data_IF_044931726117
#
_entry.id   IF_044931726117
#
_cell.length_a   1.000
_cell.length_b   1.000
_cell.length_c   1.000
_cell.angle_alpha   90.00
_cell.angle_beta   90.00
_cell.angle_gamma   90.00
#
_symmetry.space_group_name_H-M   'P 1'
#
loop_
_entity.id
_entity.type
_entity.pdbx_description
1 polymer ?
#
# COMPACT_ATOMS: atom_id res chain seq x y z
N UNK A 1 -21.52 -8.93 8.12
CA UNK A 1 -22.44 -7.44 7.99
C UNK A 1 -21.48 -7.21 6.52
N UNK A 2 -21.28 -7.72 5.08
CA UNK A 2 -20.54 -7.23 3.83
C UNK A 2 -20.39 -5.91 3.40
N UNK A 3 -21.87 -4.67 3.83
CA UNK A 3 -22.07 -3.81 3.32
C UNK A 3 -21.58 -2.52 4.63
N UNK A 4 -20.60 -2.64 4.65
CA UNK A 4 -19.57 -1.76 5.91
C UNK A 4 -18.40 -1.66 5.60
N UNK A 5 -17.69 -0.13 5.91
CA UNK A 5 -16.84 0.55 5.61
C UNK A 5 -15.40 -0.93 6.32
N UNK A 6 -14.44 -0.85 6.05
CA UNK A 6 -13.30 -1.63 6.86
C UNK A 6 -13.02 -0.86 8.04
N UNK A 7 -13.02 -1.37 8.69
CA UNK A 7 -12.73 -1.05 10.55
C UNK A 7 -11.03 -0.62 10.08
N UNK A 8 -10.66 0.30 10.96
CA UNK A 8 -9.11 0.68 11.25
C UNK A 8 -8.34 -0.70 11.55
N UNK A 9 -8.59 -1.65 12.36
CA UNK A 9 -7.98 -2.78 12.32
C UNK A 9 -7.95 -3.62 11.19
N UNK A 10 -8.59 -3.79 10.21
CA UNK A 10 -8.89 -4.32 8.76
C UNK A 10 -8.29 -3.84 7.61
N UNK A 11 -7.92 -2.39 7.81
CA UNK A 11 -7.00 -1.07 6.82
C UNK A 11 -5.56 -1.56 7.21
N UNK A 12 -5.23 -1.68 8.70
CA UNK A 12 -3.93 -1.78 9.44
C UNK A 12 -3.81 -3.24 8.73
N UNK A 13 -4.16 -4.30 8.87
CA UNK A 13 -3.96 -5.82 8.67
C UNK A 13 -3.15 -5.53 7.01
N UNK A 14 -4.30 -4.79 6.41
CA UNK A 14 -3.90 -4.80 4.70
C UNK A 14 -2.36 -4.46 4.40
N UNK A 15 -2.57 -2.73 5.12
CA UNK A 15 -0.83 -2.12 5.27
C UNK A 15 0.10 -3.17 5.81
N UNK A 16 -0.06 -3.89 6.67
CA UNK A 16 1.33 -4.75 7.35
C UNK A 16 1.33 -5.86 6.19
N UNK A 17 0.19 -6.66 5.37
CA UNK A 17 0.43 -7.33 4.45
C UNK A 17 1.40 -6.69 3.32
N UNK A 18 0.68 -5.40 2.93
CA UNK A 18 1.82 -4.61 1.69
C UNK A 18 3.14 -4.37 2.08
N UNK A 19 3.22 -4.19 3.09
CA UNK A 19 5.08 -4.03 3.50
C UNK A 19 5.06 -5.17 3.80
N UNK A 20 4.61 -6.31 4.53
CA UNK A 20 5.64 -7.47 4.26
C UNK A 20 5.75 -7.79 2.79
N UNK A 21 5.18 -7.82 1.94
CA UNK A 21 5.12 -8.29 0.27
C UNK A 21 5.71 -7.50 -0.60
N UNK A 22 6.35 -5.96 0.13
CA UNK A 22 7.05 -5.26 -1.17
C UNK A 22 8.53 -5.68 -0.98
N UNK A 23 9.56 -6.28 0.11
CA UNK A 23 10.54 -6.88 -0.40
C UNK A 23 10.78 -7.92 -1.26
N UNK A 24 9.36 -8.43 -0.97
CA UNK A 24 9.06 -9.51 -2.11
C UNK A 24 9.27 -9.89 -3.82
N UNK A 25 8.69 -8.46 -3.87
CA UNK A 25 8.55 -7.97 -5.36
C UNK A 25 10.04 -7.57 -5.75
N UNK A 26 11.02 -7.30 -5.46
CA UNK A 26 12.62 -7.36 -5.92
C UNK A 26 13.02 -8.47 -6.37
N UNK A 27 12.36 -9.92 -5.77
CA UNK A 27 12.99 -10.80 -6.38
C UNK A 27 11.35 -11.40 -7.45
N UNK A 28 12.33 -12.14 -8.31
CA UNK A 28 11.47 -11.92 -9.29
C UNK A 28 10.07 -13.35 -9.36
N UNK A 29 10.21 -13.95 -8.07
CA UNK A 29 9.21 -15.05 -7.54
C UNK A 29 8.02 -13.89 -6.59
N UNK A 30 8.21 -12.82 -6.30
CA UNK A 30 7.17 -11.95 -5.82
C UNK A 30 6.20 -10.90 -6.90
N UNK A 31 7.04 -10.63 -8.02
CA UNK A 31 6.64 -9.58 -8.77
C UNK A 31 4.86 -9.92 -9.45
N UNK A 32 5.19 -11.10 -9.94
CA UNK A 32 3.71 -11.81 -11.01
C UNK A 32 2.36 -12.16 -9.82
N UNK A 33 2.83 -12.25 -8.82
CA UNK A 33 1.91 -12.55 -7.34
C UNK A 33 1.38 -11.02 -6.88
N UNK A 34 2.01 -9.67 -7.13
CA UNK A 34 1.73 -8.77 -6.96
C UNK A 34 0.88 -7.79 -7.86
N UNK A 35 1.25 -8.57 -9.30
CA UNK A 35 0.42 -8.45 -10.30
C UNK A 35 -0.86 -9.01 -10.98
N UNK A 36 -1.06 -10.26 -9.99
CA UNK A 36 -1.86 -10.71 -9.72
C UNK A 36 -3.19 -10.05 -9.02
N UNK A 37 -2.72 -9.75 -7.51
CA UNK A 37 -3.69 -8.79 -6.83
C UNK A 37 -3.68 -7.81 -7.36
N UNK A 38 -2.69 -6.64 -7.95
CA UNK A 38 -2.87 -5.34 -8.89
C UNK A 38 -4.33 -5.45 -9.70
N UNK A 39 -4.05 -6.65 -10.32
CA UNK A 39 -5.29 -6.76 -11.90
C UNK A 39 -6.97 -7.36 -11.03
N UNK A 40 -6.75 -7.78 -10.03
CA UNK A 40 -7.83 -8.33 -8.94
C UNK A 40 -8.64 -7.10 -8.37
N UNK A 41 -7.74 -6.22 -8.13
CA UNK A 41 -8.34 -4.88 -7.74
C UNK A 41 -8.88 -3.99 -8.49
N UNK A 42 -7.80 -4.03 -9.72
CA UNK A 42 -8.00 -2.96 -10.59
C UNK A 42 -9.74 -3.61 -11.71
N UNK A 43 -9.96 -5.20 -11.61
CA UNK A 43 -10.91 -5.47 -12.10
C UNK A 43 -11.86 -5.18 -11.36
N UNK A 44 -12.07 -5.44 -9.74
CA UNK A 44 -13.14 -5.40 -9.39
C UNK A 44 -13.48 -4.13 -9.07
N UNK A 45 -12.53 -3.20 -9.19
CA UNK A 45 -13.18 -1.80 -9.38
C UNK A 45 -14.24 -1.21 -10.56
N UNK A 46 -13.54 -1.74 -11.66
CA UNK A 46 -14.09 -1.47 -12.90
C UNK A 46 -15.50 -2.15 -13.29
N UNK A 47 -15.67 -3.37 -12.68
CA UNK A 47 -16.79 -4.50 -12.70
C UNK A 47 -18.12 -4.31 -11.54
N UNK A 48 -17.46 -3.44 -10.35
CA UNK A 48 -18.08 -3.39 -9.54
C UNK A 48 -18.16 -5.35 -8.62
N UNK A 49 -17.38 -6.16 -8.95
CA UNK A 49 -17.76 -7.12 -8.67
C UNK A 49 -16.13 -7.66 -7.79
N UNK A 50 -16.51 -7.96 -6.84
CA UNK A 50 -15.25 -9.04 -5.72
C UNK A 50 -15.07 -10.03 -6.17
N UNK A 51 -15.74 -10.95 -6.98
CA UNK A 51 -15.35 -12.31 -7.41
C UNK A 51 -14.25 -12.38 -8.11
N UNK A 52 -13.38 -10.81 -9.02
CA UNK A 52 -12.42 -10.57 -9.83
C UNK A 52 -11.14 -11.02 -8.60
N UNK A 53 -11.48 -10.05 -7.51
CA UNK A 53 -10.48 -10.00 -6.54
C UNK A 53 -10.26 -11.64 -6.03
N UNK A 54 -11.34 -12.33 -5.86
CA UNK A 54 -11.03 -14.03 -5.30
C UNK A 54 -10.28 -14.67 -5.97
N UNK A 55 -10.74 -14.26 -7.53
CA UNK A 55 -9.96 -15.05 -9.01
C UNK A 55 -8.49 -14.79 -8.77
N UNK A 56 -7.75 -13.52 -8.31
CA UNK A 56 -7.12 -13.02 -8.39
C UNK A 56 -6.39 -13.85 -6.79
N UNK A 57 -6.67 -13.83 -6.10
CA UNK A 57 -6.45 -14.49 -5.07
C UNK A 57 -6.21 -15.54 -5.07
N UNK A 58 -7.08 -16.77 -6.07
CA UNK A 58 -6.64 -17.90 -6.55
C UNK A 58 -5.83 -17.88 -7.28
N UNK A 59 -5.65 -16.75 -8.16
CA UNK A 59 -4.41 -17.52 -8.95
C UNK A 59 -3.36 -17.16 -8.62
N UNK A 60 -2.62 -16.04 -7.62
CA UNK A 60 -1.83 -15.59 -6.72
C UNK A 60 -1.77 -16.90 -5.73
N UNK A 61 -2.16 -17.85 -5.32
CA UNK A 61 -1.84 -18.73 -4.33
C UNK A 61 -1.63 -20.16 -5.14
N UNK A 62 -2.41 -20.28 -6.16
CA UNK A 62 -1.21 -21.58 -7.31
C UNK A 62 -0.14 -21.33 -7.97
N UNK A 63 0.34 -20.13 -8.25
CA UNK A 63 1.43 -19.46 -8.68
C UNK A 63 2.52 -19.47 -7.77
N UNK A 64 2.54 -19.10 -6.68
CA UNK A 64 3.30 -19.29 -5.20
C UNK A 64 3.34 -20.59 -4.65
N UNK A 65 2.09 -21.62 -5.11
CA UNK A 65 2.68 -23.07 -4.90
C UNK A 65 3.78 -23.68 -6.08
N UNK A 66 4.20 -23.21 -6.74
CA UNK A 66 5.11 -23.87 -7.28
C UNK A 66 6.14 -23.89 -7.06
N UNK A 67 6.57 -22.91 -6.56
CA UNK A 67 8.02 -23.34 -5.63
C UNK A 67 7.96 -24.19 -4.44
N UNK A 68 7.05 -24.72 -3.86
CA UNK A 68 6.57 -25.78 -2.55
C UNK A 68 7.11 -27.05 -3.50
N UNK A 69 6.20 -27.21 -4.84
CA UNK A 69 6.38 -28.57 -5.52
C UNK A 69 8.01 -28.53 -5.87
N UNK A 70 8.43 -27.27 -6.67
CA UNK A 70 9.96 -27.56 -6.79
C UNK A 70 10.66 -28.13 -5.95
N UNK A 71 10.47 -27.35 -4.58
CA UNK A 71 11.40 -27.73 -3.18
C UNK A 71 11.31 -29.10 -2.73
N UNK A 72 9.75 -29.98 -2.70
CA UNK A 72 9.79 -31.21 -2.41
C UNK A 72 10.66 -32.00 -3.64
N UNK A 73 10.26 -31.67 -4.94
CA UNK A 73 11.21 -32.56 -5.82
C UNK A 73 12.55 -31.97 -5.66
N UNK A 74 12.90 -30.82 -5.53
CA UNK A 74 14.96 -30.37 -5.03
C UNK A 74 15.04 -31.26 -3.97
N UNK A 75 14.29 -31.54 -2.63
CA UNK A 75 14.54 -32.03 -1.85
C UNK A 75 14.65 -33.55 -1.71
N UNK A 76 14.07 -34.37 -2.52
CA UNK A 76 14.27 -35.50 -3.18
C UNK A 76 15.40 -35.65 -3.74
N UNK A 77 15.73 -35.24 -4.56
CA UNK A 77 16.70 -35.46 -5.38
C UNK A 77 18.17 -35.04 -4.71
N UNK A 78 18.42 -33.90 -4.09
CA UNK A 78 19.37 -33.82 -3.03
C UNK A 78 19.58 -35.10 -1.97
N UNK A 79 17.92 -35.91 -1.48
CA UNK A 79 18.24 -37.65 -0.71
C UNK A 79 19.32 -38.17 -1.83
N UNK A 80 18.60 -38.03 -3.10
CA UNK A 80 19.25 -39.52 -3.73
C UNK A 80 20.47 -39.22 -4.41
N UNK A 81 20.82 -38.23 -4.79
CA UNK A 81 22.45 -37.86 -5.11
C UNK A 81 23.32 -38.30 -3.70
N UNK A 82 22.70 -38.22 -2.57
CA UNK A 82 23.73 -38.08 -1.34
C UNK A 82 23.36 -39.89 -1.11
N UNK A 83 22.17 -40.79 -1.27
CA UNK A 83 22.28 -42.21 -1.17
C UNK A 83 22.65 -43.33 -1.92
N UNK A 84 23.02 -42.26 -3.19
CA UNK A 84 23.65 -43.14 -4.37
C UNK A 84 25.33 -42.81 -4.53
N UNK A 85 26.00 -41.85 -3.21
CA UNK A 85 27.13 -41.53 -3.29
C UNK A 85 27.73 -40.74 -4.38
N UNK A 86 27.42 -40.06 -5.25
CA UNK A 86 28.13 -39.47 -5.90
C UNK A 86 29.19 -38.54 -5.68
N UNK A 87 30.65 -39.34 -6.33
CA UNK A 87 31.42 -39.18 -5.44
C UNK A 87 31.93 -37.73 -4.81
N UNK A 88 31.17 -36.42 -5.03
CA UNK A 88 31.68 -34.95 -4.02
C UNK A 88 30.50 -34.94 -3.46
N UNK A 89 29.42 -35.84 -2.87
CA UNK A 89 28.04 -35.18 -2.40
C UNK A 89 28.64 -35.53 -0.80
N UNK A 90 28.90 -34.19 0.26
CA UNK A 90 28.92 -35.24 1.44
C UNK A 90 27.67 -34.78 2.45
N UNK A 91 27.95 -35.02 3.39
CA UNK A 91 26.64 -34.70 4.84
C UNK A 91 26.27 -33.01 4.71
N UNK A 92 27.65 -32.15 4.35
CA UNK A 92 27.30 -30.90 5.04
C UNK A 92 26.57 -30.36 3.39
N UNK A 93 26.66 -30.95 1.83
CA UNK A 93 25.68 -30.48 0.90
C UNK A 93 24.56 -31.03 0.74
N UNK A 94 24.43 -32.49 1.90
CA UNK A 94 22.89 -32.80 2.13
C UNK A 94 22.36 -31.68 2.95
N UNK A 95 23.05 -31.23 4.00
CA UNK A 95 22.60 -30.24 4.73
C UNK A 95 22.12 -28.82 4.26
N UNK A 96 23.15 -28.47 3.62
CA UNK A 96 22.81 -27.39 2.62
C UNK A 96 21.93 -27.14 1.48
N UNK A 97 21.89 -28.20 1.10
CA UNK A 97 20.65 -28.69 -0.32
C UNK A 97 19.17 -28.57 0.90
N UNK A 98 19.22 -29.42 2.05
CA UNK A 98 17.64 -29.58 2.39
C UNK A 98 17.49 -27.93 3.14
N UNK A 99 18.12 -27.09 3.53
CA UNK A 99 18.13 -25.89 4.51
C UNK A 99 17.45 -25.14 3.22
N UNK A 100 18.14 -25.24 1.89
CA UNK A 100 17.49 -24.30 0.86
C UNK A 100 16.65 -24.55 0.72
N UNK A 101 15.84 -26.20 0.08
CA UNK A 101 14.66 -26.45 -0.29
C UNK A 101 13.50 -26.04 1.13
N UNK A 102 13.92 -26.33 2.24
CA UNK A 102 12.93 -25.61 3.43
C UNK A 102 12.48 -24.15 3.07
N UNK A 103 13.61 -23.42 2.86
CA UNK A 103 13.08 -21.85 2.63
C UNK A 103 11.95 -21.74 1.48
N UNK A 104 12.28 -22.99 -0.14
CA UNK A 104 11.41 -22.64 -1.03
C UNK A 104 10.02 -23.26 -0.82
N UNK A 105 10.28 -23.89 0.36
CA UNK A 105 8.73 -24.33 1.00
C UNK A 105 8.12 -23.39 2.35
N UNK A 106 8.95 -23.06 3.30
CA UNK A 106 8.53 -21.90 4.32
C UNK A 106 8.09 -20.63 3.76
N UNK A 107 8.28 -20.05 2.88
CA UNK A 107 8.11 -18.61 2.39
C UNK A 107 7.06 -18.29 1.36
N UNK A 108 6.83 -19.38 0.93
CA UNK A 108 5.52 -19.84 -0.16
C UNK A 108 4.12 -20.22 0.77
N UNK A 109 4.99 -20.32 1.97
CA UNK A 109 3.84 -20.95 2.78
C UNK A 109 3.28 -19.83 3.62
N UNK A 110 4.22 -18.86 3.99
CA UNK A 110 3.54 -17.86 4.65
C UNK A 110 3.37 -16.97 3.95
N UNK A 111 3.43 -16.73 2.55
CA UNK A 111 2.77 -15.92 1.47
C UNK A 111 1.46 -16.07 1.41
N UNK A 112 1.28 -17.14 1.22
CA UNK A 112 -0.43 -17.83 1.40
C UNK A 112 -0.72 -17.61 2.48
N UNK A 113 -0.48 -17.81 3.41
CA UNK A 113 -1.08 -17.19 4.72
C UNK A 113 -1.22 -16.07 4.77
N UNK A 114 -0.16 -15.25 5.00
CA UNK A 114 -0.86 -14.00 5.02
C UNK A 114 -1.61 -13.06 3.97
N UNK A 115 -1.37 -13.30 2.44
CA UNK A 115 -2.58 -13.01 1.50
C UNK A 115 -4.45 -13.57 2.04
N UNK A 116 -4.03 -14.88 2.45
CA UNK A 116 -5.88 -15.12 3.08
C UNK A 116 -5.90 -14.41 4.27
N UNK A 117 -4.88 -14.43 5.75
CA UNK A 117 -5.27 -13.44 6.82
C UNK A 117 -5.50 -12.15 6.63
N UNK A 118 -4.60 -11.77 6.09
CA UNK A 118 -4.39 -9.93 6.25
C UNK A 118 -5.18 -9.13 5.35
N UNK A 119 -5.05 -9.76 4.08
CA UNK A 119 -5.57 -9.44 2.73
C UNK A 119 -6.85 -9.87 2.11
N UNK A 120 -7.29 -11.11 2.13
CA UNK A 120 -8.22 -11.55 1.77
C UNK A 120 -9.61 -11.47 2.90
N UNK A 121 -9.51 -12.08 3.65
CA UNK A 121 -10.14 -12.22 5.04
C UNK A 121 -10.78 -10.72 5.26
N UNK A 122 -9.71 -9.57 5.61
CA UNK A 122 -10.32 -8.19 6.05
C UNK A 122 -11.54 -8.48 4.60
N UNK A 123 -11.05 -8.00 3.16
CA UNK A 123 -11.48 -7.59 2.13
C UNK A 123 -12.65 -8.30 2.28
N UNK A 124 -12.95 -9.80 2.06
CA UNK A 124 -13.95 -10.37 2.20
C UNK A 124 -15.36 -10.04 3.41
N UNK A 125 -14.65 -9.65 4.35
CA UNK A 125 -15.75 -9.54 5.37
C UNK A 125 -16.64 -8.78 5.12
N UNK A 126 -15.73 -7.16 4.24
CA UNK A 126 -16.39 -6.14 3.95
C UNK A 126 -17.14 -6.11 1.82
N UNK A 127 -16.88 -7.13 1.17
CA UNK A 127 -16.95 -7.30 0.22
C UNK A 127 -17.64 -6.18 -0.84
N UNK A 128 -19.04 -6.35 -0.18
CA UNK A 128 -20.02 -5.10 -1.31
C UNK A 128 -19.62 -3.49 -1.36
N UNK A 129 -19.05 -3.83 0.06
CA UNK A 129 -18.78 -1.95 0.21
C UNK A 129 -17.82 -1.87 -0.78
N UNK A 130 -16.78 -2.71 -0.47
CA UNK A 130 -15.05 -2.37 -0.76
C UNK A 130 -15.31 -2.65 -2.63
N UNK A 131 -15.83 -3.60 -3.10
CA UNK A 131 -16.38 -3.85 -4.32
C UNK A 131 -16.91 -2.08 -5.10
N UNK A 132 -17.92 -1.48 -4.50
CA UNK A 132 -18.34 -0.17 -4.39
C UNK A 132 -17.59 1.30 -4.48
N UNK A 133 -17.33 1.08 -3.24
CA UNK A 133 -16.13 2.34 -2.79
C UNK A 133 -14.72 1.96 -2.70
N UNK A 134 -13.66 0.70 -2.96
CA UNK A 134 -12.61 0.80 -3.17
C UNK A 134 -12.13 0.42 -1.57
N UNK A 135 -10.80 0.02 -1.18
CA UNK A 135 -10.25 -0.87 -0.20
C UNK A 135 -10.22 0.56 0.68
N UNK A 136 -9.62 1.68 0.64
CA UNK A 136 -9.17 2.72 1.27
C UNK A 136 -10.07 3.87 1.50
N UNK A 137 -11.15 3.62 1.16
CA UNK A 137 -12.14 5.17 1.20
C UNK A 137 -12.42 4.57 2.56
N UNK A 138 -12.73 5.82 3.24
CA UNK A 138 -12.87 6.19 4.35
C UNK A 138 -15.10 6.16 4.65
N UNK A 139 -15.27 6.50 6.10
CA UNK A 139 -16.46 6.57 6.07
C UNK A 139 -17.11 8.05 5.40
N UNK A 140 -16.13 8.89 5.76
CA UNK A 140 -16.47 10.58 5.50
C UNK A 140 -16.53 10.52 4.09
N UNK A 141 -17.06 9.90 3.20
CA UNK A 141 -17.00 9.84 2.13
C UNK A 141 -18.61 11.16 1.43
N UNK A 142 -17.89 12.51 2.18
CA UNK A 142 -18.37 13.57 1.59
C UNK A 142 -17.15 15.17 2.11
N UNK A 143 -16.21 14.60 1.15
CA UNK A 143 -15.83 15.37 0.06
C UNK A 143 -14.63 15.43 -0.73
N UNK A 144 -15.08 16.01 -1.34
CA UNK A 144 -13.53 15.88 -2.59
C UNK A 144 -12.91 17.44 -1.67
N UNK A 145 -11.94 17.27 -0.49
CA UNK A 145 -11.37 17.87 -0.31
C UNK A 145 -10.25 17.45 -0.20
N UNK A 146 -9.31 18.21 -0.94
CA UNK A 146 -7.75 18.47 -1.29
C UNK A 146 -6.68 17.96 -0.16
N UNK A 147 -6.34 16.62 -1.07
CA UNK A 147 -4.55 16.36 -0.33
C UNK A 147 -3.76 17.51 0.21
N UNK A 148 -4.43 17.50 1.76
CA UNK A 148 -3.38 18.66 2.60
C UNK A 148 -2.68 18.32 3.70
N UNK A 149 -2.09 17.23 2.69
CA UNK A 149 -0.93 16.33 3.74
C UNK A 149 0.55 17.12 3.62
N UNK A 150 1.10 17.78 2.64
CA UNK A 150 2.15 17.78 2.21
C UNK A 150 2.34 19.39 1.46
N UNK A 151 1.51 20.74 2.73
CA UNK A 151 2.17 22.17 2.21
C UNK A 151 3.12 21.99 3.39
N UNK A 152 4.12 21.76 2.91
CA UNK A 152 5.01 22.85 3.31
C UNK A 152 5.33 24.20 3.78
N UNK A 153 5.83 24.05 5.14
CA UNK A 153 6.06 25.31 5.55
C UNK A 153 6.79 26.78 5.19
N UNK A 154 6.27 26.55 3.64
CA UNK A 154 6.93 27.93 2.81
C UNK A 154 6.19 28.81 2.26
N UNK A 155 4.91 28.42 2.75
CA UNK A 155 3.86 29.41 1.28
C UNK A 155 3.26 30.21 2.66
N UNK A 156 3.98 31.73 3.09
CA UNK A 156 2.92 32.79 3.72
C UNK A 156 2.30 33.36 3.25
N UNK A 157 0.54 32.83 3.23
CA UNK A 157 -0.19 33.89 3.07
C UNK A 157 0.04 35.04 4.31
N UNK A 158 0.22 36.05 3.33
CA UNK A 158 0.67 37.16 4.29
C UNK A 158 -0.90 37.36 5.27
N UNK A 159 -0.89 37.38 6.52
CA UNK A 159 -1.88 37.62 7.03
C UNK A 159 -2.33 39.54 6.80
N UNK A 160 -3.42 39.75 6.58
CA UNK A 160 -3.94 40.78 6.21
C UNK A 160 -3.48 41.95 7.74
N UNK A 161 -3.64 41.26 8.78
CA UNK A 161 -2.61 42.03 9.60
C UNK A 161 -1.32 42.39 9.24
N UNK A 162 -0.20 41.29 8.99
CA UNK A 162 0.67 41.97 8.37
C UNK A 162 0.89 42.96 7.06
N UNK A 163 0.18 42.76 6.03
CA UNK A 163 -0.16 44.00 5.22
C UNK A 163 -0.34 45.65 5.57
N UNK A 164 -1.01 44.93 6.74
CA UNK A 164 -1.57 46.39 7.05
C UNK A 164 -0.48 47.26 8.00
N UNK A 165 0.25 46.41 8.58
CA UNK A 165 1.38 46.62 9.13
C UNK A 165 2.31 47.39 8.45
N UNK A 166 2.79 46.92 7.02
CA UNK A 166 3.58 47.09 6.03
C UNK A 166 3.22 48.71 5.65
N UNK A 167 1.92 48.74 5.30
CA UNK A 167 1.17 49.88 4.65
C UNK A 167 0.80 51.42 6.02
N UNK A 168 0.82 50.54 7.12
CA UNK A 168 1.00 51.88 8.38
C UNK A 168 2.55 52.29 8.30
N UNK A 169 3.65 51.21 8.27
CA UNK A 169 5.16 52.10 8.14
C UNK A 169 5.12 52.93 6.72
N UNK A 170 4.67 52.60 5.67
CA UNK A 170 4.67 53.48 4.47
C UNK A 170 4.00 54.84 4.59
N UNK A 171 3.00 55.02 5.50
CA UNK A 171 2.50 56.34 5.50
C UNK A 171 3.01 57.12 6.95
N UNK A 172 3.84 56.33 7.86
CA UNK A 172 4.18 56.94 8.74
C UNK A 172 5.84 57.33 7.95
N UNK A 173 6.45 56.92 7.23
CA UNK A 173 7.41 57.11 6.24
C UNK A 173 7.34 58.41 5.32
N UNK A 174 5.90 58.69 5.08
CA UNK A 174 5.40 59.53 4.34
C UNK A 174 5.62 59.59 2.91
N UNK A 175 6.10 58.38 2.51
CA UNK A 175 5.65 57.60 1.12
C UNK A 175 4.25 57.56 0.76
N UNK A 176 3.09 57.41 1.81
CA UNK A 176 1.69 57.30 1.00
C UNK A 176 1.16 58.52 1.87
N UNK A 177 -0.12 59.07 1.53
CA UNK A 177 -1.28 59.43 1.98
C UNK A 177 -2.19 58.63 3.08
N UNK A 178 -2.92 59.59 3.85
CA UNK A 178 -3.88 59.08 4.61
C UNK A 178 -4.63 58.32 3.95
N UNK A 179 -5.10 59.18 2.62
CA UNK A 179 -6.27 58.48 1.63
C UNK A 179 -6.17 57.25 1.05
N UNK A 180 -4.00 57.20 1.04
CA UNK A 180 -4.62 55.85 0.19
C UNK A 180 -4.36 54.94 1.31
N UNK A 181 -3.61 54.94 2.66
CA UNK A 181 -4.04 54.04 3.55
C UNK A 181 -5.49 53.84 3.73
N UNK A 182 -6.23 54.71 3.66
CA UNK A 182 -7.34 53.97 4.31
C UNK A 182 -8.36 53.37 2.94
N UNK A 183 -8.23 54.28 1.86
CA UNK A 183 -8.77 53.07 0.63
C UNK A 183 -8.26 51.98 0.66
N UNK A 184 -6.81 51.27 0.68
CA UNK A 184 -5.79 49.94 0.86
C UNK A 184 -6.63 48.97 2.09
N UNK A 185 -6.59 49.68 3.34
CA UNK A 185 -7.54 49.08 4.50
C UNK A 185 -8.58 48.64 4.02
N UNK A 186 -9.99 49.38 3.49
CA UNK A 186 -11.22 48.92 3.24
C UNK A 186 -10.76 48.19 1.94
N UNK A 187 -9.90 47.89 1.44
CA UNK A 187 -10.10 46.93 0.51
C UNK A 187 -9.55 45.21 0.99
N UNK A 188 -8.87 45.47 1.77
CA UNK A 188 -8.18 44.51 2.72
C UNK A 188 -8.73 43.98 3.78
N UNK A 189 -9.66 44.82 4.64
CA UNK A 189 -10.67 44.21 5.30
C UNK A 189 -11.85 43.55 4.50
N UNK A 190 -12.58 43.89 3.61
CA UNK A 190 -13.79 43.35 2.75
C UNK A 190 -13.17 41.80 1.90
N UNK A 191 -11.92 41.74 1.55
CA UNK A 191 -11.50 40.68 1.31
C UNK A 191 -10.94 39.30 2.31
N UNK A 192 -11.67 39.58 3.35
CA UNK A 192 -11.61 38.31 4.60
C UNK A 192 -12.92 37.97 4.72
#
# INVERSE_FOLDING_TARGET
MTNQPLSSNDLTKILIFILLILPSIFFVVGIIPALFLAFGIFMMKKSKDFSHLETAVRNYKYYVLIPIVGSILGSLGVVVFWVFRIDRFDSQDLAIGLAICSGFFTIPLLHIFLVKKLFLSPLKSHADWVAENGIFSGRNGTKKDSLDIVKSEGLRSFSVADELIKWAKLKEDGHITEQEFDDVRKKLLQKN
#
